data_IF_069478489848
#
_entry.id   IF_069478489848
#
_cell.length_a   1.000
_cell.length_b   1.000
_cell.length_c   1.000
_cell.angle_alpha   90.00
_cell.angle_beta   90.00
_cell.angle_gamma   90.00
#
_symmetry.space_group_name_H-M   'P 1'
#
loop_
_entity.id
_entity.type
_entity.pdbx_description
1 polymer ?
#
# COMPACT_ATOMS: atom_id res chain seq x y z
N UNK A 1 3.26 -14.40 -8.40
CA UNK A 1 2.15 -13.64 -8.06
C UNK A 1 1.29 -13.08 -9.03
N UNK A 2 0.12 -13.12 -9.21
CA UNK A 2 -1.09 -12.33 -9.61
C UNK A 2 -0.80 -10.90 -9.05
N UNK A 3 -0.75 -9.69 -9.44
CA UNK A 3 -0.58 -8.16 -8.61
C UNK A 3 -2.63 -8.00 -8.52
N UNK A 4 -2.56 -7.75 -7.58
CA UNK A 4 -3.82 -7.04 -7.50
C UNK A 4 -4.09 -6.10 -8.26
N UNK A 5 -3.11 -4.90 -8.03
CA UNK A 5 -2.96 -3.63 -8.68
C UNK A 5 -3.61 -3.79 -10.10
N UNK A 6 -3.15 -4.50 -10.86
CA UNK A 6 -3.65 -4.72 -11.79
C UNK A 6 -5.21 -5.36 -12.36
N UNK A 7 -5.44 -6.50 -11.92
CA UNK A 7 -6.41 -6.96 -11.91
C UNK A 7 -8.22 -7.01 -11.08
N UNK A 8 -7.22 -5.57 -10.13
CA UNK A 8 -8.88 -5.33 -9.24
C UNK A 8 -9.40 -4.18 -9.50
N UNK A 9 -10.69 -3.77 -10.19
CA UNK A 9 -11.11 -2.44 -10.09
C UNK A 9 -10.82 -2.10 -9.27
N UNK A 10 -11.24 -2.03 -7.93
CA UNK A 10 -11.20 -1.28 -6.68
C UNK A 10 -10.12 -1.04 -6.52
N UNK A 11 -9.03 -1.54 -6.95
CA UNK A 11 -7.46 -0.73 -6.57
C UNK A 11 -7.26 0.32 -7.48
N UNK A 12 -7.67 0.79 -8.11
CA UNK A 12 -7.88 2.31 -8.94
C UNK A 12 -9.16 3.02 -8.18
N UNK A 13 -9.61 2.90 -7.66
CA UNK A 13 -10.91 3.81 -6.47
C UNK A 13 -10.91 4.31 -5.28
N UNK A 14 -10.24 3.31 -4.05
CA UNK A 14 -9.89 3.44 -3.26
C UNK A 14 -8.89 2.92 -2.37
N UNK A 15 -7.67 3.07 -1.64
CA UNK A 15 -6.93 2.51 -0.84
C UNK A 15 -6.98 2.75 0.57
N UNK A 16 -7.15 1.96 1.46
CA UNK A 16 -7.10 2.09 2.81
C UNK A 16 -5.83 2.08 2.94
N UNK A 17 -5.26 2.89 4.08
CA UNK A 17 -4.13 2.83 5.01
C UNK A 17 -4.61 2.26 6.64
N UNK A 18 -4.10 1.22 7.16
CA UNK A 18 -3.98 1.04 8.40
C UNK A 18 -2.67 0.92 9.35
N UNK A 19 -2.38 2.22 9.87
CA UNK A 19 -1.21 2.05 11.07
C UNK A 19 -1.04 1.95 11.97
N UNK A 20 -2.04 1.02 12.26
CA UNK A 20 -2.33 0.27 13.52
C UNK A 20 -1.37 -0.53 14.14
N UNK A 21 -0.57 -1.08 13.51
CA UNK A 21 0.94 -2.19 13.23
C UNK A 21 1.25 -1.58 14.31
N UNK A 22 2.23 -2.01 14.80
CA UNK A 22 3.74 -1.60 15.22
C UNK A 22 4.49 -3.09 15.50
N UNK A 23 5.66 -2.97 15.53
CA UNK A 23 7.00 -4.03 16.28
C UNK A 23 7.74 -3.27 17.37
N UNK A 24 7.17 -3.20 18.47
CA UNK A 24 7.77 -2.61 19.40
C UNK A 24 9.46 -2.78 19.71
N UNK A 25 9.51 -4.21 19.85
CA UNK A 25 11.07 -4.50 19.83
C UNK A 25 12.04 -3.77 18.48
N UNK A 26 11.71 -3.56 17.47
CA UNK A 26 12.72 -2.44 17.19
C UNK A 26 12.04 -1.14 16.81
N UNK A 27 11.31 -0.61 17.53
CA UNK A 27 10.89 0.55 17.33
C UNK A 27 10.24 1.28 15.77
N UNK A 28 9.47 0.09 14.62
CA UNK A 28 8.89 0.25 13.62
C UNK A 28 7.77 0.42 13.15
N UNK A 29 6.97 1.25 13.00
CA UNK A 29 5.70 1.09 12.25
C UNK A 29 5.92 0.44 10.88
N UNK A 30 4.60 0.08 11.39
CA UNK A 30 4.20 -0.80 10.06
C UNK A 30 2.52 -0.25 9.51
N UNK A 31 2.47 0.17 8.31
CA UNK A 31 1.45 0.14 7.46
C UNK A 31 1.13 -0.37 6.83
N UNK A 32 -0.27 -1.08 6.48
CA UNK A 32 -0.66 -1.84 6.06
C UNK A 32 -1.62 -0.85 4.56
N UNK A 33 -1.95 -1.67 3.67
CA UNK A 33 -2.33 -0.65 2.30
C UNK A 33 -3.38 -1.58 1.58
N UNK A 34 -4.76 -1.31 1.42
CA UNK A 34 -5.32 -2.53 0.88
C UNK A 34 -6.60 -1.62 0.05
N UNK A 35 -7.28 -2.39 -0.86
CA UNK A 35 -8.43 -2.22 -1.10
C UNK A 35 -9.75 -2.94 -1.10
N UNK A 36 -10.93 -2.58 -1.20
CA UNK A 36 -12.29 -3.68 -1.03
C UNK A 36 -12.47 -4.35 -1.96
N UNK A 37 -12.96 -5.43 -1.53
CA UNK A 37 -13.59 -6.08 -3.02
C UNK A 37 -14.58 -7.47 -2.63
N UNK A 38 -14.96 -7.64 -3.36
CA UNK A 38 -16.39 -8.71 -3.02
C UNK A 38 -16.80 -9.51 -2.06
N UNK A 39 -15.23 -10.15 -1.99
CA UNK A 39 -14.83 -10.83 -0.52
C UNK A 39 -14.41 -10.61 0.53
N UNK A 40 -14.20 -8.85 0.41
CA UNK A 40 -13.30 -8.77 1.70
C UNK A 40 -12.40 -7.77 1.67
N UNK A 41 -10.86 -7.54 2.19
CA UNK A 41 -9.73 -6.54 1.59
C UNK A 41 -8.62 -7.37 1.15
N UNK A 42 -7.90 -7.07 0.11
CA UNK A 42 -6.72 -7.12 -0.90
C UNK A 42 -5.87 -6.13 -0.37
N UNK A 43 -4.65 -6.73 -0.17
CA UNK A 43 -3.26 -5.83 0.31
C UNK A 43 -3.13 -5.29 -1.14
N UNK A 44 -2.72 -4.39 -1.49
CA UNK A 44 -2.23 -3.34 -2.44
C UNK A 44 -0.69 -3.32 -2.01
N UNK A 45 -0.18 -3.35 -0.68
CA UNK A 45 1.62 -2.84 -0.01
C UNK A 45 1.32 -2.79 1.42
N UNK A 46 2.78 -2.95 1.82
CA UNK A 46 2.98 -2.73 3.58
C UNK A 46 4.04 -1.95 3.39
N UNK A 47 4.55 -1.11 4.22
CA UNK A 47 5.79 0.14 4.56
C UNK A 47 5.71 -0.56 6.18
N UNK A 48 6.99 -0.49 6.59
CA UNK A 48 7.70 -0.95 7.62
C UNK A 48 8.95 0.12 7.77
N UNK A 49 8.45 1.51 8.36
CA UNK A 49 9.05 2.61 8.76
C UNK A 49 9.35 2.87 9.96
N UNK A 50 10.05 3.54 10.64
CA UNK A 50 11.20 3.66 11.74
C UNK A 50 10.51 4.75 12.60
N UNK A 51 9.84 5.41 11.42
CA UNK A 51 8.43 6.50 12.22
C UNK A 51 7.54 6.74 11.33
N UNK A 52 6.28 7.63 11.88
CA UNK A 52 5.36 8.01 10.70
C UNK A 52 4.82 9.46 10.41
N UNK A 53 6.20 9.99 10.43
CA UNK A 53 6.54 11.42 9.66
C UNK A 53 6.07 11.94 8.36
N UNK A 54 5.00 12.51 7.74
CA UNK A 54 4.81 12.89 6.72
C UNK A 54 5.99 12.54 5.79
N UNK A 55 7.39 12.95 6.24
CA UNK A 55 8.12 12.93 4.75
C UNK A 55 8.88 11.68 4.70
N UNK A 56 8.39 10.45 5.89
CA UNK A 56 8.91 9.16 5.81
C UNK A 56 7.63 8.22 4.91
N UNK A 57 6.30 8.62 4.56
CA UNK A 57 4.98 8.35 4.59
C UNK A 57 5.68 8.51 2.73
N UNK A 58 5.95 9.88 2.82
CA UNK A 58 6.24 10.12 1.26
C UNK A 58 7.14 9.61 0.64
N UNK A 59 8.20 9.31 1.35
CA UNK A 59 9.37 8.61 0.67
C UNK A 59 8.83 7.01 0.57
N UNK A 60 7.96 6.41 1.71
CA UNK A 60 7.75 5.22 1.25
C UNK A 60 6.74 4.87 -0.04
N UNK A 61 5.83 5.85 -0.05
CA UNK A 61 4.82 6.11 -1.35
C UNK A 61 5.05 6.25 -2.63
N UNK A 62 6.55 7.34 -2.47
CA UNK A 62 7.40 7.08 -3.71
C UNK A 62 7.98 5.75 -4.48
N UNK A 63 8.49 5.41 -3.05
CA UNK A 63 9.21 4.14 -3.36
C UNK A 63 8.64 2.83 -3.92
N UNK A 64 6.98 3.08 -3.27
CA UNK A 64 6.00 1.74 -3.55
C UNK A 64 5.66 2.25 -5.34
N UNK A 65 5.41 3.39 -5.48
CA UNK A 65 5.56 3.77 -6.73
C UNK A 65 6.42 3.18 -8.07
N UNK A 66 7.56 3.41 -7.64
CA UNK A 66 8.44 3.14 -8.86
C UNK A 66 9.05 1.34 -8.84
N UNK A 67 8.47 0.70 -7.84
CA UNK A 67 8.29 -0.86 -8.03
C UNK A 67 7.24 -1.37 -8.92
N UNK A 68 6.20 -0.38 -9.07
CA UNK A 68 4.87 -0.87 -9.32
C UNK A 68 4.70 -0.74 -11.37
N UNK A 69 3.88 -1.68 -11.86
CA UNK A 69 3.70 -1.30 -13.51
C UNK A 69 3.46 -0.16 -13.75
N UNK A 70 3.41 0.44 -15.04
CA UNK A 70 2.77 1.23 -15.39
C UNK A 70 1.28 1.22 -15.38
N UNK A 71 1.04 -0.08 -15.74
CA UNK A 71 -0.23 -0.27 -15.49
C UNK A 71 -1.05 -1.12 -14.44
N UNK A 72 -0.09 -0.58 -13.02
CA UNK A 72 -1.33 -0.68 -12.12
C UNK A 72 -2.23 0.02 -11.75
N UNK A 73 -2.83 -0.22 -10.96
CA UNK A 73 -4.33 0.68 -10.23
C UNK A 73 -5.16 0.13 -11.13
N UNK A 74 -5.73 -0.52 -11.83
CA UNK A 74 -6.46 -0.89 -13.60
C UNK A 74 -5.72 0.15 -14.36
N UNK A 75 -4.90 0.35 -14.66
CA UNK A 75 -3.96 1.29 -15.75
C UNK A 75 -4.34 2.57 -15.32
N UNK A 76 -4.42 3.13 -14.55
CA UNK A 76 -4.70 4.41 -13.90
C UNK A 76 -3.25 5.58 -13.75
N UNK A 77 -2.09 4.45 -13.93
CA UNK A 77 -0.65 5.18 -13.42
C UNK A 77 -1.00 5.13 -11.66
N UNK A 78 0.46 4.77 -11.57
CA UNK A 78 0.30 4.54 -10.30
C UNK A 78 1.68 6.26 -9.33
#
# INVERSE_FOLDING_TARGET
MSRVHEKILQSSEICYMDASASFEPLNTSITLLYTSCAVGVLPLGLFITSDELEITLEKALNLLKSILSQHAFYGREA
#
